data_IF_664166191385
#
_entry.id   IF_664166191385
#
_cell.length_a   1.000
_cell.length_b   1.000
_cell.length_c   1.000
_cell.angle_alpha   90.00
_cell.angle_beta   90.00
_cell.angle_gamma   90.00
#
_symmetry.space_group_name_H-M   'P 1'
#
loop_
_entity.id
_entity.type
_entity.pdbx_description
1 polymer ?
#
# COMPACT_ATOMS: atom_id res chain seq x y z
N UNK A 1 21.89 1.29 6.72
CA UNK A 1 20.04 2.00 6.60
C UNK A 1 20.77 3.32 6.12
N UNK A 2 19.61 3.74 5.18
CA UNK A 2 20.20 4.95 4.35
C UNK A 2 19.86 6.11 5.38
N UNK A 3 20.46 7.19 5.42
CA UNK A 3 19.91 8.75 6.08
C UNK A 3 19.06 9.00 5.72
N UNK A 4 18.29 9.87 6.83
CA UNK A 4 16.61 10.37 6.25
C UNK A 4 16.83 11.25 4.81
N UNK A 5 17.66 11.94 4.67
CA UNK A 5 18.55 12.56 3.48
C UNK A 5 18.21 12.03 2.28
N UNK A 6 18.75 10.58 2.75
CA UNK A 6 19.18 9.79 0.97
C UNK A 6 17.73 8.86 1.18
N UNK A 7 16.85 8.68 1.95
CA UNK A 7 16.11 7.90 1.81
C UNK A 7 14.65 8.38 1.04
N UNK A 8 14.85 7.42 -0.03
CA UNK A 8 13.36 7.67 -0.82
C UNK A 8 11.68 7.08 -0.71
N UNK A 9 11.92 6.62 0.77
CA UNK A 9 10.37 5.74 1.49
C UNK A 9 9.38 7.03 1.54
N UNK A 10 9.45 8.04 1.73
CA UNK A 10 9.02 9.17 1.86
C UNK A 10 8.62 9.84 0.36
N UNK A 11 8.94 9.27 -1.21
CA UNK A 11 8.19 9.43 -2.51
C UNK A 11 7.06 8.63 -2.84
N UNK A 12 6.11 9.21 -3.57
CA UNK A 12 4.73 8.67 -3.43
C UNK A 12 4.50 7.40 -4.28
N UNK A 13 5.07 7.08 -5.30
CA UNK A 13 5.80 5.84 -5.80
C UNK A 13 6.73 4.88 -5.04
N UNK A 14 6.61 4.87 -3.95
CA UNK A 14 7.61 4.24 -3.07
C UNK A 14 6.57 4.24 -1.88
N UNK A 15 6.24 4.66 -1.20
CA UNK A 15 5.45 4.95 -0.36
C UNK A 15 4.44 3.88 0.01
N UNK A 16 3.21 4.35 -0.64
CA UNK A 16 2.44 3.96 -0.58
C UNK A 16 2.76 2.17 -1.33
N UNK A 17 3.01 1.71 -2.32
CA UNK A 17 3.25 0.55 -2.54
C UNK A 17 3.66 0.11 -1.08
N UNK A 18 4.96 0.18 -0.68
CA UNK A 18 5.28 -0.20 0.56
C UNK A 18 4.78 -0.45 1.61
N UNK A 19 4.16 0.71 1.36
CA UNK A 19 2.98 0.83 3.17
C UNK A 19 1.74 -0.28 2.78
N UNK A 20 1.46 -0.88 1.83
CA UNK A 20 0.04 -1.62 0.85
C UNK A 20 0.97 -3.03 1.45
N UNK A 21 1.86 -3.13 0.38
CA UNK A 21 2.54 -4.62 0.90
C UNK A 21 2.93 -5.06 2.28
N UNK A 22 3.36 -4.73 2.82
CA UNK A 22 3.37 -4.49 4.57
C UNK A 22 2.33 -5.11 5.13
N UNK A 23 0.58 -4.22 5.23
CA UNK A 23 0.05 -4.23 5.56
C UNK A 23 -0.74 -5.32 4.75
N UNK A 24 -0.51 -5.99 3.55
CA UNK A 24 -0.97 -7.12 3.85
C UNK A 24 0.07 -8.30 3.85
N UNK A 25 1.16 -8.37 3.93
CA UNK A 25 1.62 -9.01 4.65
C UNK A 25 1.46 -9.41 6.08
N UNK A 26 1.49 -8.35 6.69
CA UNK A 26 0.56 -8.46 8.03
C UNK A 26 -0.37 -9.68 8.40
N UNK A 27 -1.25 -9.22 7.17
CA UNK A 27 -2.90 -10.17 6.82
C UNK A 27 -2.71 -11.42 6.66
N UNK A 28 -1.54 -12.17 6.07
CA UNK A 28 -1.15 -13.38 5.60
C UNK A 28 -0.36 -13.62 6.70
N UNK A 29 0.39 -13.24 7.26
CA UNK A 29 0.96 -13.42 8.82
C UNK A 29 0.02 -13.70 9.65
N UNK A 30 -1.32 -12.81 9.54
CA UNK A 30 -2.58 -13.41 10.82
C UNK A 30 -3.08 -14.45 9.90
N UNK A 31 -3.40 -14.70 9.05
CA UNK A 31 -3.94 -15.74 8.28
C UNK A 31 -3.20 -17.19 8.39
N UNK A 32 -1.82 -17.15 7.95
CA UNK A 32 -1.41 -18.26 8.58
C UNK A 32 -1.36 -18.51 10.30
N UNK A 33 -1.67 -17.99 11.21
CA UNK A 33 -2.08 -18.49 12.35
C UNK A 33 -3.75 -18.85 12.69
N UNK A 34 -4.39 -18.89 11.44
CA UNK A 34 -5.54 -19.14 11.34
C UNK A 34 -6.53 -17.64 12.03
N UNK A 35 -5.83 -16.76 12.16
CA UNK A 35 -6.52 -15.61 12.63
C UNK A 35 -7.41 -14.95 10.87
N UNK A 36 -8.50 -14.94 11.26
CA UNK A 36 -9.31 -13.75 9.89
C UNK A 36 -10.07 -12.89 10.58
N UNK A 37 -10.53 -12.08 10.14
CA UNK A 37 -10.92 -10.55 10.06
C UNK A 37 -12.47 -10.59 10.29
N UNK A 38 -13.09 -10.13 11.05
CA UNK A 38 -14.93 -10.37 10.97
C UNK A 38 -15.01 -8.97 10.04
N UNK A 39 -14.17 -8.08 10.39
CA UNK A 39 -14.78 -6.35 9.83
C UNK A 39 -13.47 -5.98 9.51
N UNK A 40 -13.33 -5.04 8.37
CA UNK A 40 -12.36 -4.23 8.30
C UNK A 40 -12.43 -3.31 8.00
N UNK A 41 -11.60 -1.89 8.26
CA UNK A 41 -11.68 -0.52 7.85
C UNK A 41 -10.28 0.46 7.65
N UNK A 42 -10.33 1.35 6.81
CA UNK A 42 -9.37 1.65 6.46
C UNK A 42 -9.57 3.04 6.46
N UNK A 43 -8.16 4.12 6.77
CA UNK A 43 -8.07 5.73 6.68
C UNK A 43 -6.95 5.66 5.25
N UNK A 44 -7.28 7.16 4.52
CA UNK A 44 -6.32 7.41 3.73
C UNK A 44 -6.38 6.34 2.38
N UNK A 45 -4.80 5.68 2.63
CA UNK A 45 -4.51 4.79 1.88
C UNK A 45 -4.72 3.77 2.00
N UNK A 46 -5.20 3.33 3.01
CA UNK A 46 -4.61 1.59 3.28
C UNK A 46 -6.23 1.01 2.47
N UNK A 47 -7.15 1.79 2.03
CA UNK A 47 -8.36 0.85 1.20
C UNK A 47 -7.89 -0.33 0.00
N UNK A 48 -6.47 -0.21 -0.45
CA UNK A 48 -6.08 -1.60 -1.22
C UNK A 48 -6.00 -2.53 -0.77
N UNK A 49 -5.40 -2.36 1.08
CA UNK A 49 -4.74 -3.41 1.64
C UNK A 49 -6.28 -4.24 2.26
N UNK A 50 -6.97 -3.73 2.18
CA UNK A 50 -8.38 -3.83 3.13
C UNK A 50 -9.71 -4.22 2.32
N UNK A 51 -9.06 -4.26 0.72
CA UNK A 51 -10.06 -5.05 -0.26
C UNK A 51 -8.90 -6.22 -0.40
N UNK A 52 -7.99 -6.11 -0.25
CA UNK A 52 -7.19 -7.75 -0.16
C UNK A 52 -7.73 -8.24 1.08
N UNK A 53 -7.97 -7.79 2.63
CA UNK A 53 -8.05 -8.54 3.27
C UNK A 53 -9.02 -9.21 3.27
N UNK A 54 -10.79 -8.56 2.86
CA UNK A 54 -11.60 -9.33 2.26
C UNK A 54 -11.72 -9.99 1.31
N UNK A 55 -10.57 -9.87 0.75
CA UNK A 55 -10.40 -11.06 -0.65
C UNK A 55 -11.11 -10.55 -2.20
N UNK A 56 -11.31 -9.51 -2.02
CA UNK A 56 -11.79 -8.86 -2.89
C UNK A 56 -10.57 -8.25 -4.28
N UNK A 57 -9.57 -8.32 -3.56
CA UNK A 57 -8.13 -8.12 -4.71
C UNK A 57 -7.24 -8.87 -4.68
N UNK A 58 -6.62 -9.79 -5.93
CA UNK A 58 -5.71 -10.79 -5.19
C UNK A 58 -4.35 -9.92 -5.16
N UNK A 59 -3.43 -10.52 -4.33
CA UNK A 59 -2.34 -9.89 -4.18
C UNK A 59 -1.64 -9.22 -5.67
N UNK A 60 -1.90 -9.54 -6.61
CA UNK A 60 -1.13 -9.09 -7.82
C UNK A 60 -1.95 -7.87 -8.21
N UNK A 61 -3.41 -7.94 -8.86
CA UNK A 61 -4.33 -6.85 -8.23
C UNK A 61 -4.06 -5.62 -7.78
N UNK A 62 -3.82 -5.87 -6.41
CA UNK A 62 -3.58 -4.92 -5.22
C UNK A 62 -1.97 -4.01 -5.51
N UNK A 63 -1.23 -5.03 -5.28
CA UNK A 63 0.06 -4.84 -6.02
C UNK A 63 0.07 -3.84 -7.49
N UNK A 64 -0.64 -3.95 -8.29
CA UNK A 64 -0.78 -3.45 -9.68
C UNK A 64 -1.47 -2.08 -9.67
N UNK A 65 -2.83 -2.19 -8.29
CA UNK A 65 -3.10 -0.72 -8.61
C UNK A 65 -2.48 0.44 -7.33
N UNK A 66 -1.93 -0.19 -6.49
CA UNK A 66 -1.11 0.75 -5.52
C UNK A 66 0.08 1.12 -6.57
N UNK A 67 0.71 0.06 -7.19
CA UNK A 67 1.96 1.30 -8.25
C UNK A 67 1.22 1.98 -8.98
N UNK A 68 0.43 1.98 -9.97
CA UNK A 68 -0.14 2.62 -10.98
C UNK A 68 -0.61 3.98 -10.16
N UNK A 69 -1.09 4.12 -8.95
CA UNK A 69 -1.49 4.94 -8.07
C UNK A 69 -0.60 6.05 -7.56
N UNK A 70 0.64 5.27 -7.10
CA UNK A 70 1.68 6.35 -6.62
C UNK A 70 2.75 6.62 -7.84
N UNK A 71 2.44 6.17 -9.45
CA UNK A 71 3.20 6.58 -10.30
C UNK A 71 2.33 8.13 -10.62
N UNK A 72 0.87 7.95 -10.70
CA UNK A 72 -0.18 8.82 -11.23
C UNK A 72 0.21 10.12 -10.06
N UNK A 73 0.03 9.81 -8.90
CA UNK A 73 0.64 10.97 -7.94
C UNK A 73 1.36 11.69 -7.84
N UNK A 74 3.03 10.91 -8.48
CA UNK A 74 4.23 11.26 -8.29
C UNK A 74 3.89 12.51 -9.74
N UNK A 75 3.00 11.96 -10.62
CA UNK A 75 3.00 12.81 -12.18
C UNK A 75 2.17 14.09 -12.14
N UNK A 76 1.00 13.86 -11.26
CA UNK A 76 0.48 15.54 -10.49
C UNK A 76 1.65 16.23 -10.15
N UNK A 77 2.52 15.57 -8.69
CA UNK A 77 3.18 16.58 -8.19
C UNK A 77 3.94 17.17 -8.96
N UNK A 78 4.39 16.93 -10.13
CA UNK A 78 5.12 17.47 -11.27
C UNK A 78 4.47 18.14 -12.29
N UNK A 79 3.01 18.17 -12.19
CA UNK A 79 2.54 19.10 -13.29
C UNK A 79 2.14 20.55 -12.27
N UNK A 80 1.81 20.08 -11.06
CA UNK A 80 1.15 21.19 -10.22
C UNK A 80 2.17 21.26 -9.24
N UNK A 81 3.25 22.21 -9.04
CA UNK A 81 4.48 22.22 -8.36
C UNK A 81 3.32 23.00 -6.80
N UNK A 82 2.73 22.94 -5.81
CA UNK A 82 2.67 23.79 -4.56
C UNK A 82 3.85 24.64 -4.18
#
# INVERSE_FOLDING_TARGET
MRDEETTRVHQFDISQPITVALQMALVDLLKSWDITPTAVTSHSSGGIAAAYAVGTLSFEEAMGVVYFRGKLALKHQMISPS
#
